data_IF_248529722849
#
_entry.id   IF_248529722849
#
_cell.length_a   1.000
_cell.length_b   1.000
_cell.length_c   1.000
_cell.angle_alpha   90.00
_cell.angle_beta   90.00
_cell.angle_gamma   90.00
#
_symmetry.space_group_name_H-M   'P 1'
#
loop_
_entity.id
_entity.type
_entity.pdbx_description
1 polymer ?
#
# COMPACT_ATOMS: atom_id res chain seq x y z
N UNK A 1 -33.30 -13.45 -44.51
CA UNK A 1 -33.76 -12.93 -43.10
C UNK A 1 -32.53 -12.68 -42.41
N UNK A 2 -31.50 -11.39 -42.25
CA UNK A 2 -30.47 -11.22 -41.87
C UNK A 2 -30.61 -10.84 -40.45
N UNK A 3 -30.59 -11.85 -39.55
CA UNK A 3 -30.52 -11.44 -38.10
C UNK A 3 -29.57 -10.36 -37.52
N UNK A 4 -29.65 -9.07 -37.53
CA UNK A 4 -29.06 -8.00 -37.05
C UNK A 4 -29.19 -7.90 -35.37
N UNK A 5 -27.86 -8.35 -35.03
CA UNK A 5 -27.39 -8.68 -33.55
C UNK A 5 -26.91 -7.18 -33.12
N UNK A 6 -28.57 -6.61 -32.04
CA UNK A 6 -28.09 -5.39 -31.55
C UNK A 6 -27.29 -5.58 -30.37
N UNK A 7 -25.69 -5.44 -30.42
CA UNK A 7 -24.81 -5.47 -28.99
C UNK A 7 -25.47 -4.32 -28.02
N UNK A 8 -26.13 -4.89 -26.89
CA UNK A 8 -27.02 -4.48 -25.57
C UNK A 8 -25.51 -3.33 -25.32
N UNK A 9 -25.36 -2.47 -26.08
CA UNK A 9 -24.16 -1.18 -25.04
C UNK A 9 -25.23 -0.57 -23.74
N UNK A 10 -24.25 -1.09 -22.46
CA UNK A 10 -25.32 -0.08 -21.35
C UNK A 10 -25.34 1.53 -21.99
N UNK A 11 -26.49 1.81 -21.70
CA UNK A 11 -26.65 3.50 -21.33
C UNK A 11 -25.72 4.59 -20.72
N UNK A 12 -24.83 5.32 -20.96
CA UNK A 12 -24.87 6.07 -20.14
C UNK A 12 -25.56 6.26 -18.69
N UNK A 13 -26.48 5.99 -18.47
CA UNK A 13 -27.36 6.74 -17.81
C UNK A 13 -26.86 5.04 -16.20
N UNK A 14 -27.21 4.05 -17.10
CA UNK A 14 -26.86 2.61 -16.75
C UNK A 14 -25.89 2.60 -15.71
N UNK A 15 -24.81 3.11 -16.56
CA UNK A 15 -23.33 3.03 -16.06
C UNK A 15 -23.00 3.90 -14.78
N UNK A 16 -23.52 5.71 -14.55
CA UNK A 16 -23.38 6.10 -13.67
C UNK A 16 -24.37 5.32 -12.23
N UNK A 17 -25.45 5.12 -12.85
CA UNK A 17 -26.32 4.62 -11.66
C UNK A 17 -25.54 3.42 -10.85
N UNK A 18 -24.96 2.42 -11.63
CA UNK A 18 -23.84 1.71 -11.45
C UNK A 18 -22.93 1.99 -9.66
N UNK A 19 -22.42 3.04 -10.87
CA UNK A 19 -21.00 3.69 -10.05
C UNK A 19 -21.76 4.34 -8.90
N UNK A 20 -22.82 4.46 -8.53
CA UNK A 20 -23.62 5.84 -7.42
C UNK A 20 -23.34 4.45 -6.56
N UNK A 21 -24.30 3.65 -6.79
CA UNK A 21 -24.39 2.16 -6.37
C UNK A 21 -23.18 1.95 -5.46
N UNK A 22 -22.33 1.63 -6.11
CA UNK A 22 -21.00 0.97 -5.95
C UNK A 22 -20.55 1.95 -4.88
N UNK A 23 -20.45 3.43 -5.22
CA UNK A 23 -19.82 4.47 -4.13
C UNK A 23 -20.72 4.57 -2.75
N UNK A 24 -21.81 4.50 -2.86
CA UNK A 24 -23.03 4.06 -1.90
C UNK A 24 -22.55 2.87 -0.80
N UNK A 25 -22.32 1.84 -1.32
CA UNK A 25 -21.85 0.57 -0.68
C UNK A 25 -20.51 0.97 -0.09
N UNK A 26 -19.73 0.81 -0.70
CA UNK A 26 -18.51 1.74 -0.32
C UNK A 26 -18.34 2.90 0.77
N UNK A 27 -19.00 3.59 1.10
CA UNK A 27 -19.06 4.86 2.18
C UNK A 27 -19.79 3.89 3.50
N UNK A 28 -20.69 3.43 2.92
CA UNK A 28 -21.77 2.71 4.20
C UNK A 28 -21.00 1.28 4.96
N UNK A 29 -20.45 0.87 3.97
CA UNK A 29 -19.63 -0.29 4.52
C UNK A 29 -17.89 -0.33 5.05
N UNK A 30 -17.35 1.25 4.13
CA UNK A 30 -16.08 0.70 4.43
C UNK A 30 -15.46 1.87 5.26
N UNK A 31 -16.56 3.31 5.13
CA UNK A 31 -15.55 4.44 5.36
C UNK A 31 -16.93 4.70 7.08
N UNK A 32 -18.05 4.44 7.50
CA UNK A 32 -19.06 4.47 8.29
C UNK A 32 -18.08 3.75 9.79
N UNK A 33 -17.91 2.22 9.48
CA UNK A 33 -18.03 2.11 10.43
C UNK A 33 -16.40 1.78 11.07
N UNK A 34 -15.84 2.75 10.59
CA UNK A 34 -14.11 2.77 11.13
C UNK A 34 -14.30 3.41 12.26
N UNK A 35 -14.41 3.19 13.19
CA UNK A 35 -13.81 3.67 14.85
C UNK A 35 -12.54 4.26 14.69
N UNK A 36 -12.27 5.26 15.15
CA UNK A 36 -11.22 6.34 15.17
C UNK A 36 -11.20 6.61 16.51
N UNK A 37 -9.75 6.90 16.95
CA UNK A 37 -9.64 7.11 18.08
C UNK A 37 -9.86 8.85 17.77
N UNK A 38 -10.22 9.30 19.26
CA UNK A 38 -10.24 10.74 19.41
C UNK A 38 -9.30 11.55 19.09
N UNK A 39 -8.00 10.79 19.39
CA UNK A 39 -6.89 11.88 19.33
C UNK A 39 -5.94 12.14 18.50
N UNK A 40 -6.91 11.51 16.96
CA UNK A 40 -6.50 12.05 15.50
C UNK A 40 -6.98 13.04 15.04
N UNK A 41 -6.10 13.93 14.94
CA UNK A 41 -6.03 15.01 13.73
C UNK A 41 -7.05 15.11 12.73
N UNK A 42 -6.77 14.10 12.18
CA UNK A 42 -7.39 14.03 10.97
C UNK A 42 -8.19 13.09 10.19
N UNK A 43 -9.26 12.52 11.34
CA UNK A 43 -9.97 11.41 11.65
C UNK A 43 -10.45 10.82 9.85
N UNK A 44 -11.13 11.71 9.75
CA UNK A 44 -11.75 11.65 8.26
C UNK A 44 -10.70 10.96 7.30
N UNK A 45 -9.66 11.54 7.36
CA UNK A 45 -8.33 10.81 6.51
C UNK A 45 -8.28 9.55 6.45
N UNK A 46 -7.93 9.26 7.98
CA UNK A 46 -7.91 7.91 8.43
C UNK A 46 -8.94 7.08 8.08
N UNK A 47 -10.21 7.48 7.92
CA UNK A 47 -11.13 6.46 7.34
C UNK A 47 -11.35 6.07 6.33
N UNK A 48 -11.23 7.08 5.64
CA UNK A 48 -10.94 7.28 3.90
C UNK A 48 -9.67 6.44 3.31
N UNK A 49 -8.46 6.09 4.20
CA UNK A 49 -7.21 5.32 3.79
C UNK A 49 -7.99 3.83 4.38
N UNK A 50 -8.09 3.47 5.88
CA UNK A 50 -8.80 2.46 6.43
C UNK A 50 -9.46 1.71 5.43
N UNK A 51 -10.70 2.50 5.03
CA UNK A 51 -11.66 1.79 4.01
C UNK A 51 -11.45 1.47 2.59
N UNK A 52 -10.55 2.20 2.13
CA UNK A 52 -10.34 2.30 0.54
C UNK A 52 -9.27 0.89 0.71
N UNK A 53 -8.45 0.61 1.68
CA UNK A 53 -7.49 -0.88 1.66
C UNK A 53 -8.57 -2.05 2.11
N UNK A 54 -9.83 -2.15 2.89
CA UNK A 54 -11.05 -3.22 3.42
C UNK A 54 -11.63 -3.30 2.10
N UNK A 55 -11.61 -2.27 0.83
CA UNK A 55 -12.28 -2.52 0.27
C UNK A 55 -11.83 -3.15 -1.27
N UNK A 56 -10.63 -2.58 -1.15
CA UNK A 56 -9.52 -3.23 -2.44
C UNK A 56 -9.20 -4.75 -1.74
N UNK A 57 -9.10 -5.18 -0.81
CA UNK A 57 -9.00 -6.40 -0.21
C UNK A 57 -10.23 -7.18 -0.67
N UNK A 58 -11.78 -6.70 -0.02
CA UNK A 58 -12.78 -7.68 -0.20
C UNK A 58 -12.99 -8.10 -1.46
N UNK A 59 -12.61 -6.50 -2.62
CA UNK A 59 -13.08 -6.53 -3.95
C UNK A 59 -11.95 -7.56 -4.56
N UNK A 60 -10.26 -7.83 -4.18
CA UNK A 60 -9.93 -8.99 -4.91
C UNK A 60 -10.38 -10.32 -4.54
N UNK A 61 -10.83 -10.54 -3.58
CA UNK A 61 -10.95 -11.76 -3.80
C UNK A 61 -12.77 -12.14 -4.20
N UNK A 62 -13.11 -11.23 -4.47
CA UNK A 62 -14.79 -11.10 -5.41
C UNK A 62 -13.92 -11.40 -6.85
N UNK A 63 -13.38 -10.79 -7.13
CA UNK A 63 -12.49 -10.87 -8.89
C UNK A 63 -11.77 -12.40 -8.70
N UNK A 64 -11.63 -12.52 -7.99
CA UNK A 64 -10.93 -13.96 -7.96
C UNK A 64 -11.62 -14.71 -7.78
N UNK A 65 -12.90 -14.59 -7.31
CA UNK A 65 -14.23 -15.66 -7.48
C UNK A 65 -14.59 -15.54 -8.80
N UNK A 66 -14.89 -14.57 -9.17
CA UNK A 66 -15.60 -14.30 -10.76
C UNK A 66 -14.82 -14.62 -11.86
N UNK A 67 -13.38 -14.21 -11.93
CA UNK A 67 -12.89 -13.85 -12.90
C UNK A 67 -11.47 -15.14 -13.14
N UNK A 68 -11.33 -15.24 -11.67
CA UNK A 68 -10.52 -16.46 -11.75
C UNK A 68 -8.70 -16.01 -11.65
N UNK A 69 -8.56 -14.77 -11.42
CA UNK A 69 -7.17 -14.28 -11.12
C UNK A 69 -7.12 -14.33 -9.71
N UNK A 70 -5.91 -15.21 -9.04
CA UNK A 70 -5.19 -15.15 -7.78
C UNK A 70 -5.33 -13.72 -6.85
N UNK A 71 -6.18 -13.69 -5.82
CA UNK A 71 -6.53 -12.45 -4.99
C UNK A 71 -4.69 -11.79 -4.72
N UNK A 72 -4.01 -12.22 -4.58
CA UNK A 72 -2.56 -12.32 -4.65
C UNK A 72 -1.84 -11.17 -5.39
N UNK A 73 -2.17 -11.17 -6.90
CA UNK A 73 -1.63 -10.91 -7.93
C UNK A 73 -2.42 -9.73 -8.16
N UNK A 74 -3.81 -9.55 -7.70
CA UNK A 74 -4.30 -8.19 -7.64
C UNK A 74 -4.06 -7.14 -6.75
N UNK A 75 -3.92 -7.80 -5.43
CA UNK A 75 -2.87 -7.01 -4.41
C UNK A 75 -1.29 -6.64 -4.54
N UNK A 76 -0.60 -7.61 -4.60
CA UNK A 76 0.33 -7.29 -5.48
C UNK A 76 0.55 -5.54 -6.54
N UNK A 77 -0.17 -5.71 -7.28
CA UNK A 77 -0.47 -4.43 -8.82
C UNK A 77 -0.78 -3.90 -8.11
N UNK A 78 -1.70 -3.87 -6.94
CA UNK A 78 -1.92 -2.02 -5.89
C UNK A 78 -0.91 -1.95 -4.78
N UNK A 79 0.11 -2.88 -4.05
CA UNK A 79 0.52 -2.60 -3.60
C UNK A 79 2.21 -1.92 -4.40
N UNK A 80 2.13 -2.13 -5.66
CA UNK A 80 3.58 -1.47 -6.28
C UNK A 80 2.84 -0.15 -6.83
N UNK A 81 2.03 -0.20 -7.02
CA UNK A 81 1.36 1.05 -7.65
C UNK A 81 1.25 1.97 -6.20
N UNK A 82 1.34 1.35 -5.19
CA UNK A 82 1.31 2.78 -4.22
C UNK A 82 2.98 2.75 -3.68
N UNK A 83 4.14 1.73 -4.51
CA UNK A 83 5.66 2.02 -4.20
C UNK A 83 5.80 2.51 -4.90
N UNK A 84 5.21 3.15 -6.16
CA UNK A 84 5.87 4.40 -6.74
C UNK A 84 4.96 5.29 -6.61
N UNK A 85 4.30 5.97 -5.53
CA UNK A 85 4.51 6.73 -4.95
C UNK A 85 5.79 7.29 -4.35
N UNK A 86 6.35 7.96 -4.65
CA UNK A 86 7.19 8.70 -4.28
C UNK A 86 6.99 9.92 -3.33
N UNK A 87 7.37 9.22 -1.83
CA UNK A 87 7.13 9.74 -0.55
C UNK A 87 8.38 10.63 -1.11
N UNK A 88 8.00 11.61 -0.67
CA UNK A 88 9.15 12.86 -1.12
C UNK A 88 9.65 12.63 0.31
N UNK A 89 11.20 12.50 -0.27
CA UNK A 89 12.00 12.03 1.00
C UNK A 89 12.22 13.73 2.08
N UNK A 90 11.79 12.92 3.36
CA UNK A 90 11.71 13.84 4.55
C UNK A 90 13.43 14.30 4.55
N UNK A 91 13.85 14.90 3.60
CA UNK A 91 15.20 15.17 3.97
C UNK A 91 15.37 16.30 5.46
N UNK A 92 14.68 15.58 6.36
CA UNK A 92 15.45 16.18 7.64
C UNK A 92 16.64 15.90 8.17
N UNK A 93 17.68 17.15 7.84
CA UNK A 93 19.10 16.06 8.05
C UNK A 93 19.35 15.99 9.45
N UNK A 94 18.68 15.39 10.19
CA UNK A 94 18.45 15.19 11.58
C UNK A 94 19.01 13.36 11.88
N UNK A 95 18.33 12.52 10.18
CA UNK A 95 18.16 11.44 10.53
C UNK A 95 18.92 11.09 9.00
N UNK A 96 20.05 10.07 9.33
CA UNK A 96 20.60 9.14 8.57
C UNK A 96 20.20 7.88 8.64
N UNK A 97 20.10 6.87 6.78
CA UNK A 97 19.71 5.90 6.53
C UNK A 97 20.90 5.55 5.27
N UNK A 98 20.41 3.95 5.74
CA UNK A 98 21.23 3.13 5.20
C UNK A 98 20.55 1.86 5.19
N UNK A 99 20.51 0.98 3.86
CA UNK A 99 20.19 -0.47 3.47
C UNK A 99 21.69 -1.48 3.81
N UNK A 100 20.81 -2.50 4.59
CA UNK A 100 22.29 -3.69 4.41
C UNK A 100 21.20 -4.88 4.59
N UNK A 101 21.94 -5.74 4.15
CA UNK A 101 21.17 -7.32 4.42
C UNK A 101 21.97 -7.52 5.21
N UNK A 102 21.22 -8.62 6.03
CA UNK A 102 21.31 -9.58 7.39
C UNK A 102 21.13 -10.87 6.56
N UNK A 103 21.80 -12.14 6.56
CA UNK A 103 21.76 -13.04 5.65
C UNK A 103 21.53 -13.01 4.25
N UNK A 104 19.90 -12.44 4.11
CA UNK A 104 19.80 -12.56 2.93
C UNK A 104 18.12 -11.74 3.18
N UNK A 105 17.80 -10.98 4.19
CA UNK A 105 17.04 -10.05 4.52
C UNK A 105 17.48 -7.84 3.90
N UNK A 106 16.80 -7.92 3.53
CA UNK A 106 16.86 -6.31 3.79
C UNK A 106 16.84 -5.97 4.16
N UNK A 107 17.39 -4.82 5.37
CA UNK A 107 17.17 -3.76 6.49
C UNK A 107 17.35 -2.52 6.48
N UNK A 108 16.80 -1.90 6.70
CA UNK A 108 17.11 -0.27 6.83
C UNK A 108 17.12 0.59 7.81
N UNK A 109 18.56 0.85 8.13
CA UNK A 109 18.83 1.44 9.98
C UNK A 109 18.67 2.49 9.66
N UNK A 110 17.75 3.25 10.84
CA UNK A 110 17.83 4.89 11.08
C UNK A 110 18.66 5.44 12.01
N UNK A 111 19.41 5.93 11.78
CA UNK A 111 20.40 6.70 12.93
C UNK A 111 20.43 7.98 12.71
N UNK A 112 20.52 9.06 14.05
CA UNK A 112 20.56 10.13 14.62
C UNK A 112 21.71 10.78 13.86
N UNK A 113 21.74 12.06 13.40
CA UNK A 113 23.48 13.04 12.64
C UNK A 113 23.93 13.18 14.05
N UNK A 114 23.28 13.65 15.05
CA UNK A 114 24.02 14.24 16.25
C UNK A 114 23.67 12.91 17.47
N UNK A 115 24.48 11.77 17.28
CA UNK A 115 24.93 10.60 18.10
C UNK A 115 26.15 10.98 19.33
N UNK A 116 25.82 11.79 20.58
CA UNK A 116 26.45 11.81 21.95
C UNK A 116 27.42 10.08 21.93
N UNK A 117 28.36 10.10 21.94
CA UNK A 117 29.11 8.51 22.29
C UNK A 117 29.10 8.28 23.75
N UNK A 118 28.69 8.96 24.58
CA UNK A 118 28.58 9.38 25.72
C UNK A 118 27.34 7.84 26.43
N UNK A 119 26.42 7.70 26.00
CA UNK A 119 25.64 6.53 26.32
C UNK A 119 24.90 5.96 25.74
N UNK A 120 24.16 4.92 26.29
CA UNK A 120 23.62 3.67 25.55
C UNK A 120 22.23 4.09 24.97
N UNK A 121 22.48 4.06 23.97
CA UNK A 121 20.83 4.67 23.08
C UNK A 121 20.11 3.18 23.33
N UNK A 122 18.99 3.64 23.23
CA UNK A 122 17.84 2.02 22.58
C UNK A 122 17.49 2.23 21.69
N UNK A 123 17.80 0.87 20.99
CA UNK A 123 17.49 0.41 20.10
C UNK A 123 15.91 -0.35 19.31
N UNK A 124 14.90 0.44 18.59
CA UNK A 124 13.86 -0.06 18.09
C UNK A 124 13.77 -0.74 17.13
N UNK A 125 13.27 -1.94 16.81
CA UNK A 125 13.45 -3.07 15.96
C UNK A 125 12.11 -2.93 15.30
N UNK A 126 11.38 -2.39 13.97
CA UNK A 126 10.09 -2.29 13.39
C UNK A 126 10.21 -3.29 12.35
N UNK A 127 8.84 -3.49 13.11
CA UNK A 127 8.21 -4.48 11.77
C UNK A 127 7.51 -3.48 11.06
N UNK A 128 6.86 -3.70 10.07
CA UNK A 128 6.15 -3.13 9.23
C UNK A 128 4.60 -4.07 9.58
N UNK A 129 3.43 -3.64 9.52
CA UNK A 129 2.39 -3.93 9.27
C UNK A 129 1.87 -4.62 7.38
N UNK A 130 0.92 -4.78 7.51
CA UNK A 130 -0.02 -5.18 5.92
C UNK A 130 -0.29 -6.92 6.12
N UNK A 131 -0.40 -7.05 7.24
CA UNK A 131 -1.19 -8.50 7.08
C UNK A 131 -0.11 -9.88 6.13
N UNK A 132 1.27 -9.65 6.30
CA UNK A 132 2.02 -10.21 5.58
C UNK A 132 2.38 -10.03 4.26
N UNK A 133 1.00 -9.30 3.23
CA UNK A 133 1.12 -9.17 2.20
C UNK A 133 1.40 -8.06 1.65
N UNK A 134 1.50 -6.70 2.49
CA UNK A 134 1.73 -5.02 2.12
C UNK A 134 2.84 -4.45 2.91
N UNK A 135 3.31 -3.59 2.12
CA UNK A 135 4.63 -2.92 2.48
C UNK A 135 6.40 -3.69 2.04
N UNK A 136 6.83 -2.98 1.88
CA UNK A 136 8.37 -3.56 1.63
C UNK A 136 9.07 -1.71 2.17
N UNK A 137 10.46 -1.95 2.57
CA UNK A 137 11.46 -0.71 3.07
C UNK A 137 11.17 -0.05 1.75
N UNK A 138 10.87 -0.41 0.66
CA UNK A 138 10.53 0.43 -0.54
C UNK A 138 12.30 0.86 -1.34
N UNK A 139 12.64 0.31 -2.25
CA UNK A 139 13.43 0.17 -2.66
C UNK A 139 13.15 1.02 -3.72
N UNK A 140 13.88 2.41 -3.81
CA UNK A 140 14.05 3.37 -5.18
C UNK A 140 14.81 2.30 -6.47
N UNK A 141 14.02 1.65 -7.59
CA UNK A 141 14.66 0.91 -8.43
C UNK A 141 16.10 1.55 -8.71
N UNK A 142 16.72 2.29 -8.73
CA UNK A 142 17.70 2.96 -9.65
C UNK A 142 18.87 2.81 -8.89
N UNK A 143 19.60 2.05 -7.97
CA UNK A 143 20.96 1.35 -7.71
C UNK A 143 20.68 -0.10 -8.18
N UNK A 144 21.98 -0.41 -9.52
CA UNK A 144 22.29 -1.95 -9.47
C UNK A 144 22.73 -2.25 -8.73
N UNK A 145 22.54 -3.87 -8.17
CA UNK A 145 22.77 -4.75 -7.13
C UNK A 145 24.69 -4.36 -7.03
N UNK A 146 24.26 -3.37 -5.87
CA UNK A 146 26.30 -3.64 -5.94
C UNK A 146 26.82 -4.85 -5.80
N UNK A 147 27.78 -4.60 -6.75
CA UNK A 147 28.74 -6.16 -6.75
C UNK A 147 28.79 -7.23 -6.09
N UNK A 148 29.02 -8.01 -5.14
CA UNK A 148 28.67 -8.78 -4.49
C UNK A 148 30.39 -9.40 -4.79
N UNK A 149 31.38 -7.92 -4.17
CA UNK A 149 32.83 -8.16 -3.31
C UNK A 149 33.02 -7.84 -1.91
N UNK A 150 33.59 -9.20 -1.52
CA UNK A 150 34.17 -9.69 -0.28
C UNK A 150 32.68 -10.47 0.74
N UNK A 151 32.30 -11.63 0.48
CA UNK A 151 31.81 -12.58 1.18
C UNK A 151 33.35 -12.93 1.38
N UNK A 152 33.90 -13.31 2.56
CA UNK A 152 34.74 -13.92 3.72
C UNK A 152 33.89 -15.26 3.64
#
# INVERSE_FOLDING_TARGET
>A
MTYQNKSCVPSLRSFLFIITVIFAFFITHYIIPVRVPGSMIHPIKYKIITGTFAFVLDFSQIFESIIGIPYYKTLNTIVDSFDQIKIRSFDHGQVLYHDQYIEDVLVRIYTPSNMSKTFLSPVIIFFHGGGFFFGSICKLLLTPPLPLKNRY
#
